data_IF_168696718146
#
_entry.id   IF_168696718146
#
_cell.length_a   1.000
_cell.length_b   1.000
_cell.length_c   1.000
_cell.angle_alpha   90.00
_cell.angle_beta   90.00
_cell.angle_gamma   90.00
#
_symmetry.space_group_name_H-M   'P 1'
#
loop_
_entity.id
_entity.type
_entity.pdbx_description
1 polymer ?
#
# COMPACT_ATOMS: atom_id res chain seq x y z
N UNK A 1 4.14 -7.80 -20.19
CA UNK A 1 3.98 -8.26 -18.76
C UNK A 1 4.74 -8.89 -17.90
N UNK A 2 5.06 -8.93 -17.09
CA UNK A 2 6.11 -9.49 -16.44
C UNK A 2 6.08 -10.33 -15.52
N UNK A 3 6.58 -11.68 -16.06
CA UNK A 3 6.87 -13.16 -15.53
C UNK A 3 6.00 -13.39 -13.96
N UNK A 4 6.60 -12.59 -12.85
CA UNK A 4 6.04 -12.60 -11.66
C UNK A 4 4.42 -12.17 -11.75
N UNK A 5 3.95 -11.18 -12.26
CA UNK A 5 2.71 -11.22 -12.25
C UNK A 5 1.28 -12.01 -13.10
N UNK A 6 2.45 -12.97 -14.31
CA UNK A 6 1.45 -14.18 -14.89
C UNK A 6 0.87 -15.02 -13.82
N UNK A 7 2.40 -15.26 -12.88
CA UNK A 7 2.55 -16.63 -12.03
C UNK A 7 1.67 -16.03 -10.69
N UNK A 8 1.63 -14.71 -10.44
CA UNK A 8 0.90 -14.10 -9.31
C UNK A 8 -0.85 -14.56 -9.50
N UNK A 9 -0.95 -14.01 -10.85
CA UNK A 9 -2.60 -14.11 -11.05
C UNK A 9 -3.18 -15.26 -11.47
N UNK A 10 -2.32 -16.53 -11.91
CA UNK A 10 -2.87 -18.14 -11.79
C UNK A 10 -2.29 -18.62 -10.50
N UNK A 11 -1.61 -18.42 -9.70
CA UNK A 11 -1.78 -19.11 -8.42
C UNK A 11 -2.81 -18.07 -7.58
N UNK A 12 -3.10 -17.10 -7.62
CA UNK A 12 -4.24 -16.35 -7.21
C UNK A 12 -5.60 -16.78 -7.37
N UNK A 13 -5.68 -17.21 -9.05
CA UNK A 13 -6.85 -17.32 -9.37
C UNK A 13 -7.37 -18.67 -8.94
N UNK A 14 -6.45 -20.16 -8.50
CA UNK A 14 -6.25 -21.41 -7.87
C UNK A 14 -6.70 -21.07 -6.87
N UNK A 15 -6.30 -20.06 -6.24
CA UNK A 15 -6.99 -19.93 -4.28
C UNK A 15 -8.08 -18.84 -4.39
N UNK A 16 -9.16 -18.70 -5.63
CA UNK A 16 -9.73 -17.89 -5.12
C UNK A 16 -9.57 -16.42 -5.32
N UNK A 17 -8.20 -15.98 -5.18
CA UNK A 17 -8.05 -14.65 -4.84
C UNK A 17 -8.63 -13.72 -5.43
N UNK A 18 -9.01 -12.31 -5.29
CA UNK A 18 -9.03 -11.24 -5.92
C UNK A 18 -10.98 -11.17 -7.14
N UNK A 19 -11.56 -12.14 -5.86
CA UNK A 19 -12.91 -12.28 -6.52
C UNK A 19 -13.51 -10.50 -6.01
N UNK A 20 -14.41 -9.84 -6.60
CA UNK A 20 -15.36 -8.60 -5.75
C UNK A 20 -16.64 -8.79 -7.01
N UNK A 21 -17.80 -8.50 -5.92
CA UNK A 21 -18.89 -8.26 -6.87
C UNK A 21 -19.49 -6.73 -6.21
N UNK A 22 -19.30 -5.91 -6.88
CA UNK A 22 -19.40 -4.69 -6.36
C UNK A 22 -21.13 -3.65 -6.99
N UNK A 23 -21.40 -2.61 -6.77
CA UNK A 23 -22.35 -1.62 -7.03
C UNK A 23 -21.67 -0.52 -7.47
N UNK A 24 -21.26 -0.36 -8.69
CA UNK A 24 -20.76 0.75 -9.48
C UNK A 24 -21.55 1.83 -9.44
N UNK A 25 -21.29 3.15 -9.26
CA UNK A 25 -21.43 4.54 -9.56
C UNK A 25 -21.26 4.66 -11.05
N UNK A 26 -21.90 4.56 -12.09
CA UNK A 26 -22.04 5.06 -13.33
C UNK A 26 -21.95 7.32 -13.02
N UNK A 27 -21.12 7.72 -14.17
CA UNK A 27 -21.11 8.91 -14.20
C UNK A 27 -22.33 9.78 -14.28
N UNK A 28 -23.58 9.20 -14.64
CA UNK A 28 -24.83 10.14 -14.91
C UNK A 28 -25.62 9.52 -13.50
N UNK A 29 -24.97 9.12 -12.87
CA UNK A 29 -25.79 8.69 -11.74
C UNK A 29 -26.44 7.51 -11.49
N UNK A 30 -26.32 6.79 -12.81
CA UNK A 30 -26.96 5.20 -12.78
C UNK A 30 -26.16 4.10 -11.61
N UNK A 31 -26.94 3.14 -11.04
CA UNK A 31 -25.76 2.19 -10.64
C UNK A 31 -25.76 0.83 -11.41
N UNK A 32 -24.85 0.05 -11.32
CA UNK A 32 -24.50 -1.09 -12.18
C UNK A 32 -23.81 -1.83 -11.66
N UNK A 33 -23.76 -3.59 -11.61
CA UNK A 33 -23.45 -4.32 -10.76
C UNK A 33 -22.01 -4.99 -12.08
N UNK A 34 -21.18 -5.36 -11.23
CA UNK A 34 -20.01 -5.54 -11.61
C UNK A 34 -19.26 -6.97 -11.01
N UNK A 35 -18.94 -7.94 -11.33
CA UNK A 35 -17.83 -8.89 -11.07
C UNK A 35 -16.70 -9.07 -11.50
N UNK A 36 -15.76 -8.83 -10.56
CA UNK A 36 -14.38 -9.01 -10.91
C UNK A 36 -13.12 -10.09 -10.89
N UNK A 37 -12.73 -10.22 -11.37
CA UNK A 37 -11.29 -11.22 -10.79
C UNK A 37 -10.31 -10.87 -11.31
N UNK A 38 -9.74 -10.24 -10.37
CA UNK A 38 -7.95 -9.55 -10.69
C UNK A 38 -6.98 -10.29 -9.40
N UNK A 39 -6.87 -11.53 -9.68
CA UNK A 39 -6.29 -12.01 -8.69
C UNK A 39 -4.55 -11.69 -8.01
N UNK A 40 -3.65 -11.17 -9.47
CA UNK A 40 -2.47 -10.79 -9.60
C UNK A 40 -2.46 -9.25 -9.01
N UNK A 41 -3.26 -8.44 -9.35
CA UNK A 41 -3.70 -7.10 -8.83
C UNK A 41 -3.32 -7.13 -7.45
N UNK A 42 -5.02 -7.67 -6.90
CA UNK A 42 -5.32 -8.33 -5.56
C UNK A 42 -3.68 -8.09 -4.38
N UNK A 43 -3.43 -10.03 -5.17
CA UNK A 43 -1.55 -9.81 -3.97
C UNK A 43 -0.70 -8.74 -4.82
N UNK A 44 -0.07 -8.62 -5.40
CA UNK A 44 0.32 -7.15 -5.36
C UNK A 44 0.04 -5.63 -4.77
N UNK A 45 -1.06 -5.46 -4.87
CA UNK A 45 -1.49 -4.27 -3.92
C UNK A 45 -1.23 -4.68 -2.11
N UNK A 46 -1.59 -5.73 -1.71
CA UNK A 46 -1.61 -6.17 -0.34
C UNK A 46 -0.25 -6.75 -0.12
N UNK A 47 0.59 -7.27 -1.12
CA UNK A 47 2.00 -7.13 -0.46
C UNK A 47 2.97 -5.62 -0.56
N UNK A 48 2.24 -4.84 -1.62
CA UNK A 48 2.51 -3.34 -1.66
C UNK A 48 2.35 -2.51 -0.15
N UNK A 49 0.78 -2.70 -0.24
CA UNK A 49 0.63 -1.97 1.85
C UNK A 49 1.43 -2.64 2.44
N UNK A 50 2.02 -4.35 2.62
CA UNK A 50 2.36 -4.79 3.65
C UNK A 50 3.70 -4.37 3.98
N UNK A 51 4.17 -3.76 2.48
CA UNK A 51 5.78 -2.98 3.23
C UNK A 51 5.57 -1.85 3.01
N UNK A 52 4.99 -1.23 2.74
CA UNK A 52 4.12 0.04 3.09
C UNK A 52 3.92 0.47 4.36
N UNK A 53 3.67 -0.51 5.24
CA UNK A 53 3.51 -0.21 6.37
C UNK A 53 4.43 -0.47 7.17
N UNK A 54 5.89 -0.81 7.22
CA UNK A 54 7.00 -0.76 7.78
C UNK A 54 8.07 0.12 7.25
N UNK A 55 7.74 1.17 6.27
CA UNK A 55 8.92 2.05 5.54
C UNK A 55 8.18 3.46 5.63
N UNK A 56 7.26 3.45 5.36
CA UNK A 56 6.21 4.52 5.31
C UNK A 56 6.44 5.09 6.52
N UNK A 57 6.76 6.37 7.16
CA UNK A 57 6.10 6.85 8.18
C UNK A 57 4.47 7.36 8.13
N UNK A 58 3.82 7.38 9.18
CA UNK A 58 2.00 7.51 9.24
C UNK A 58 1.76 8.89 8.50
N UNK A 59 1.96 9.62 8.20
CA UNK A 59 1.63 10.96 8.07
C UNK A 59 2.05 10.44 6.43
N UNK A 60 2.90 10.27 5.93
CA UNK A 60 3.11 10.17 4.40
C UNK A 60 2.26 9.09 3.96
N UNK A 61 2.13 7.95 4.89
CA UNK A 61 1.15 7.18 4.50
C UNK A 61 -0.25 7.79 4.39
N UNK A 62 -0.53 8.39 5.27
CA UNK A 62 -1.94 9.02 5.08
C UNK A 62 -2.29 10.16 4.49
N UNK A 63 -0.72 10.87 3.77
CA UNK A 63 -1.71 11.94 2.57
C UNK A 63 -1.51 10.99 1.83
N UNK A 64 -0.96 9.39 1.30
CA UNK A 64 -0.95 9.14 0.28
C UNK A 64 -2.58 8.23 -0.32
N UNK A 65 -2.78 7.72 1.00
CA UNK A 65 -4.17 7.19 1.05
C UNK A 65 -5.12 8.36 0.68
N UNK A 66 -5.32 9.77 1.57
CA UNK A 66 -5.96 10.48 0.76
C UNK A 66 -6.02 11.17 -0.53
N UNK A 67 -4.69 10.60 -1.01
CA UNK A 67 -4.86 11.28 -2.40
C UNK A 67 -5.49 10.02 -3.50
N UNK A 68 -5.08 9.10 -3.31
CA UNK A 68 -5.87 7.67 -3.81
C UNK A 68 -7.46 7.82 -4.55
N UNK A 69 -8.13 8.47 -4.00
CA UNK A 69 -9.58 8.92 -4.68
C UNK A 69 -9.38 9.57 -5.60
N UNK A 70 -8.62 10.29 -5.72
CA UNK A 70 -8.15 11.73 -6.52
C UNK A 70 -7.69 11.02 -7.68
N UNK A 71 -6.61 10.57 -7.53
CA UNK A 71 -5.74 10.07 -8.59
C UNK A 71 -6.54 9.01 -9.38
N UNK A 72 -7.58 8.03 -8.66
CA UNK A 72 -8.48 6.97 -9.48
C UNK A 72 -9.52 7.87 -10.40
N UNK A 73 -9.88 9.07 -9.78
CA UNK A 73 -11.12 9.83 -10.25
C UNK A 73 -10.41 10.76 -11.67
N UNK A 74 -8.94 10.76 -11.96
CA UNK A 74 -8.36 11.42 -12.86
C UNK A 74 -7.89 10.28 -13.98
N UNK A 75 -7.87 8.94 -13.17
CA UNK A 75 -7.54 8.04 -14.46
C UNK A 75 -9.14 7.57 -15.39
N UNK A 76 -10.51 7.49 -14.33
CA UNK A 76 -11.67 6.99 -14.45
C UNK A 76 -12.12 8.05 -15.60
N UNK A 77 -12.07 9.66 -15.26
CA UNK A 77 -12.42 10.32 -16.53
C UNK A 77 -11.62 10.84 -17.40
N UNK A 78 -10.58 9.88 -17.85
CA UNK A 78 -9.66 9.90 -18.82
C UNK A 78 -8.42 10.82 -19.17
N UNK A 79 -8.38 11.62 -17.42
CA UNK A 79 -7.31 12.56 -17.69
C UNK A 79 -5.93 12.33 -17.51
N UNK A 80 -5.73 10.77 -17.97
CA UNK A 80 -4.29 10.11 -17.83
C UNK A 80 -3.18 11.50 -18.32
N UNK A 81 -3.40 12.45 -18.94
CA UNK A 81 -2.41 13.40 -19.58
C UNK A 81 -2.02 14.56 -19.12
N UNK A 82 -3.10 14.72 -17.61
CA UNK A 82 -3.05 15.83 -17.18
C UNK A 82 -1.89 16.21 -16.43
N UNK A 83 -1.92 17.65 -15.95
CA UNK A 83 -0.67 17.87 -15.46
C UNK A 83 -0.77 17.46 -13.91
N UNK A 84 -2.25 17.68 -13.20
CA UNK A 84 -2.39 17.15 -12.16
C UNK A 84 -2.16 15.99 -11.82
N UNK A 85 -2.30 14.78 -12.60
CA UNK A 85 -2.20 13.57 -12.68
C UNK A 85 -0.50 13.19 -12.32
N UNK A 86 0.31 14.11 -13.08
CA UNK A 86 1.47 14.52 -13.70
C UNK A 86 2.08 14.76 -12.05
N UNK A 87 1.64 15.80 -11.04
CA UNK A 87 1.94 16.37 -10.18
C UNK A 87 1.65 15.13 -8.90
N UNK A 88 0.51 13.97 -9.11
CA UNK A 88 0.34 13.77 -7.76
C UNK A 88 1.15 12.31 -8.00
N UNK A 89 1.53 11.70 -9.61
CA UNK A 89 2.28 10.97 -10.00
C UNK A 89 3.99 11.21 -8.94
N UNK A 90 4.35 12.28 -9.19
CA UNK A 90 5.48 12.88 -8.95
C UNK A 90 5.99 12.91 -7.20
N UNK A 91 4.58 12.90 -6.72
CA UNK A 91 4.28 13.02 -4.91
C UNK A 91 4.43 11.32 -4.70
N UNK A 92 3.83 10.40 -5.52
CA UNK A 92 3.92 9.21 -5.27
C UNK A 92 4.71 8.48 -5.82
N UNK A 93 5.64 9.00 -6.65
CA UNK A 93 7.30 8.54 -6.82
C UNK A 93 8.24 8.72 -5.81
N UNK A 94 7.57 9.73 -5.36
CA UNK A 94 8.50 10.38 -4.64
C UNK A 94 8.78 9.75 -2.86
N UNK A 95 7.53 9.35 -2.60
CA UNK A 95 7.02 8.05 -1.30
C UNK A 95 7.40 7.06 -1.38
N UNK A 96 7.74 6.41 -2.14
CA UNK A 96 8.10 4.90 -3.03
C UNK A 96 9.86 4.36 -2.89
N UNK A 97 10.58 5.65 -2.44
CA UNK A 97 12.20 5.75 -2.56
C UNK A 97 12.33 4.66 -1.67
N UNK A 98 12.06 4.27 -0.63
CA UNK A 98 12.50 3.59 0.43
C UNK A 98 11.49 2.45 0.89
N UNK A 99 10.34 2.04 -0.14
CA UNK A 99 9.68 1.38 0.19
C UNK A 99 10.28 -0.30 -1.06
N UNK A 100 10.86 -0.57 -0.25
CA UNK A 100 11.84 -1.91 -1.07
C UNK A 100 11.82 -3.24 0.12
N UNK A 101 11.60 -4.27 -0.08
CA UNK A 101 12.22 -5.49 0.34
C UNK A 101 11.22 -6.83 0.15
N UNK A 102 11.38 -7.55 1.00
CA UNK A 102 10.94 -9.15 0.88
C UNK A 102 9.17 -9.43 1.63
N UNK A 103 7.96 -9.20 1.07
CA UNK A 103 6.99 -10.02 1.68
C UNK A 103 6.39 -11.33 1.64
N UNK A 104 6.36 -11.80 2.40
CA UNK A 104 5.60 -13.23 2.62
C UNK A 104 4.42 -13.23 2.73
N UNK A 105 3.38 -13.72 1.68
CA UNK A 105 1.93 -14.37 1.92
C UNK A 105 1.76 -15.46 2.09
N UNK A 106 0.50 -15.52 2.77
CA UNK A 106 -0.24 -17.09 2.49
C UNK A 106 -1.15 -16.51 1.85
N UNK A 107 -1.55 -17.77 0.89
CA UNK A 107 -2.58 -17.65 -0.11
C UNK A 107 -3.55 -18.69 0.11
N UNK A 108 -5.22 -18.72 0.41
CA UNK A 108 -5.69 -19.78 0.61
C UNK A 108 -7.85 -19.26 0.74
N UNK A 109 -8.10 -20.31 0.33
CA UNK A 109 -9.35 -19.72 0.22
C UNK A 109 -9.83 -18.52 -0.10
N UNK A 110 -10.03 -17.66 -0.96
CA UNK A 110 -9.92 -16.50 -1.24
C UNK A 110 -8.98 -15.15 -0.07
N UNK A 111 -8.26 -15.89 0.86
CA UNK A 111 -7.64 -14.46 1.64
C UNK A 111 -6.15 -14.73 1.97
N UNK A 112 -6.02 -13.43 1.41
CA UNK A 112 -4.19 -12.93 1.83
C UNK A 112 -4.20 -13.07 2.97
N UNK A 113 -2.82 -13.62 3.65
CA UNK A 113 -2.47 -13.63 5.16
C UNK A 113 -0.77 -13.11 5.09
N UNK A 114 -0.37 -11.90 5.26
CA UNK A 114 0.78 -11.52 5.53
C UNK A 114 1.54 -12.54 6.59
N UNK A 115 2.26 -13.24 6.43
CA UNK A 115 3.47 -13.90 7.64
C UNK A 115 4.63 -13.95 7.43
N UNK A 116 5.08 -12.26 7.12
CA UNK A 116 6.48 -11.94 7.10
C UNK A 116 6.76 -10.61 5.93
N UNK A 117 7.42 -9.66 6.66
CA UNK A 117 7.73 -8.68 5.97
C UNK A 117 9.41 -8.67 6.20
N UNK A 118 10.09 -8.21 5.30
CA UNK A 118 12.26 -7.32 5.81
C UNK A 118 11.95 -6.61 5.03
N UNK A 119 12.74 -5.54 5.07
CA UNK A 119 13.47 -4.29 4.49
C UNK A 119 14.47 -3.82 5.24
N UNK A 120 15.34 -3.21 4.86
CA UNK A 120 16.71 -2.75 5.31
C UNK A 120 16.43 -1.41 5.49
N UNK A 121 15.22 -0.57 4.86
CA UNK A 121 14.53 0.93 4.85
C UNK A 121 13.39 0.58 6.25
N UNK A 122 13.60 -0.35 6.61
CA UNK A 122 12.19 -0.14 8.08
C UNK A 122 12.25 0.41 8.80
N UNK A 123 10.81 0.93 9.31
CA UNK A 123 11.09 2.00 10.31
C UNK A 123 10.46 1.34 11.87
N UNK A 124 10.48 0.03 11.42
CA UNK A 124 9.96 -0.88 12.35
C UNK A 124 11.27 -1.07 13.22
N UNK A 125 11.35 -1.36 14.64
CA UNK A 125 12.13 -1.48 15.49
C UNK A 125 11.46 -2.62 16.95
N UNK A 126 11.56 -3.77 16.70
CA UNK A 126 11.23 -4.94 17.75
C UNK A 126 11.85 -4.50 19.08
N UNK A 127 12.94 -3.80 19.46
CA UNK A 127 13.65 -3.18 21.06
C UNK A 127 12.63 -2.51 21.69
N UNK A 128 11.89 -1.55 20.52
CA UNK A 128 10.90 -0.15 20.96
C UNK A 128 9.48 -0.97 21.32
N UNK A 129 9.56 -1.41 20.19
CA UNK A 129 8.33 -2.16 19.82
C UNK A 129 7.64 -3.11 21.02
N UNK A 130 7.19 -2.87 22.11
CA UNK A 130 7.04 -3.47 23.31
C UNK A 130 5.45 -2.75 23.96
N UNK A 131 4.46 -3.65 24.37
CA UNK A 131 3.53 -3.19 25.13
C UNK A 131 3.48 -3.69 26.37
N UNK A 132 5.00 -4.10 26.56
CA UNK A 132 5.05 -4.34 28.53
C UNK A 132 5.78 -2.79 28.54
N UNK A 133 5.94 -2.52 30.16
CA UNK A 133 6.45 -0.93 30.61
C UNK A 133 8.02 -1.02 30.58
N UNK A 134 8.33 -0.68 29.36
CA UNK A 134 10.14 -1.29 29.26
C UNK A 134 10.48 0.12 29.92
N UNK A 135 10.30 0.26 31.72
CA UNK A 135 11.12 1.55 33.01
C UNK A 135 12.06 2.31 31.82
N UNK A 136 11.34 2.97 30.93
CA UNK A 136 12.64 4.42 30.70
C UNK A 136 13.25 4.32 28.97
N UNK A 137 13.02 2.98 28.46
CA UNK A 137 13.84 2.68 27.20
C UNK A 137 12.87 3.46 25.89
N UNK A 138 11.68 3.93 26.58
CA UNK A 138 10.69 4.86 25.94
C UNK A 138 10.49 6.35 26.26
N UNK A 139 11.90 6.84 25.40
CA UNK A 139 11.89 8.69 25.52
C UNK A 139 10.92 9.55 24.65
N UNK A 140 9.51 9.80 25.00
CA UNK A 140 8.63 10.76 23.78
C UNK A 140 9.36 11.97 23.54
N UNK A 141 9.97 12.54 24.12
CA UNK A 141 10.71 13.74 23.94
C UNK A 141 11.77 13.54 23.17
N UNK A 142 12.60 12.05 22.76
CA UNK A 142 14.11 11.81 22.02
C UNK A 142 13.02 11.45 20.63
N UNK A 143 11.63 11.12 20.51
CA UNK A 143 10.94 10.99 18.96
C UNK A 143 10.57 12.63 18.35
N UNK A 144 10.50 12.93 19.35
CA UNK A 144 10.47 14.74 18.33
C UNK A 144 11.15 14.98 17.65
N UNK A 145 12.83 14.67 18.43
CA UNK A 145 14.22 14.74 18.05
C UNK A 145 14.24 14.06 16.40
N UNK A 146 14.24 12.65 16.03
CA UNK A 146 14.36 11.92 15.51
C UNK A 146 12.94 12.65 13.86
N UNK A 147 12.33 13.01 14.65
CA UNK A 147 11.07 13.51 13.52
C UNK A 147 11.48 14.52 12.76
N UNK A 148 12.04 15.59 13.79
CA UNK A 148 12.91 16.44 13.53
C UNK A 148 14.23 16.45 12.18
N UNK A 149 14.46 15.43 12.87
CA UNK A 149 16.25 15.35 11.33
C UNK A 149 15.77 14.75 10.26
N UNK A 150 14.88 13.66 10.41
CA UNK A 150 14.28 13.62 8.80
C UNK A 150 13.77 14.73 7.59
N UNK A 151 13.76 16.13 8.59
CA UNK A 151 13.24 17.08 7.39
C UNK A 151 14.08 18.40 7.35
N UNK A 152 15.99 18.08 7.75
CA UNK A 152 16.66 18.82 7.82
C UNK A 152 17.64 17.67 6.83
N UNK A 153 18.03 17.33 5.84
CA UNK A 153 18.76 16.93 4.63
C UNK A 153 18.21 17.44 3.48
#
# INVERSE_FOLDING_TARGET
>A
MDINTIITAQTGGANGIGRADIVENRYVGMKARGCYETPGGTILLKGHRAMESITLDRELGHLKDELMPRYAKLIYTGYWWAPERQALQALIDDSQQYVNGEVRLKLYKGNITVVGRQSDDTLYDSAIVTFEDDAGAYDQQKMVIYHLRFFVK
#
